data_IF_127060368921
#
_entry.id   IF_127060368921
#
_cell.length_a   1.000
_cell.length_b   1.000
_cell.length_c   1.000
_cell.angle_alpha   90.00
_cell.angle_beta   90.00
_cell.angle_gamma   90.00
#
_symmetry.space_group_name_H-M   'P 1'
#
loop_
_entity.id
_entity.type
_entity.pdbx_description
1 polymer ?
#
# COMPACT_ATOMS: atom_id res chain seq x y z
N UNK A 1 -37.74 22.72 -14.47
CA UNK A 1 -36.83 22.27 -14.05
C UNK A 1 -35.88 23.25 -13.97
N UNK A 2 -35.26 23.49 -12.85
CA UNK A 2 -34.31 24.62 -13.14
C UNK A 2 -33.03 23.58 -12.85
N UNK A 3 -32.13 23.80 -13.36
CA UNK A 3 -30.44 22.90 -13.12
C UNK A 3 -29.80 23.44 -12.24
N UNK A 4 -29.58 22.08 -11.36
CA UNK A 4 -28.25 22.68 -10.47
C UNK A 4 -26.89 22.73 -10.69
N UNK A 5 -26.85 24.87 -10.80
CA UNK A 5 -25.54 25.39 -10.88
C UNK A 5 -24.53 24.82 -9.79
N UNK A 6 -23.56 23.81 -10.31
CA UNK A 6 -22.15 23.41 -9.29
C UNK A 6 -21.32 24.89 -9.56
N UNK A 7 -21.58 25.67 -7.98
CA UNK A 7 -20.65 26.59 -8.59
C UNK A 7 -19.48 26.08 -7.79
N UNK A 8 -18.09 25.98 -8.46
CA UNK A 8 -17.21 25.81 -8.08
C UNK A 8 -16.51 27.04 -7.23
N UNK A 9 -15.89 26.80 -6.16
CA UNK A 9 -15.21 27.38 -5.65
C UNK A 9 -14.34 28.59 -5.95
N UNK A 10 -14.53 29.86 -5.81
CA UNK A 10 -13.57 30.62 -6.36
C UNK A 10 -12.05 30.61 -5.70
N UNK A 11 -11.14 30.49 -6.70
CA UNK A 11 -9.29 30.31 -6.34
C UNK A 11 -9.26 31.98 -5.71
N UNK A 12 -9.17 31.76 -4.08
CA UNK A 12 -8.86 32.65 -3.60
C UNK A 12 -7.06 32.77 -3.84
N UNK A 13 -7.08 33.95 -4.85
CA UNK A 13 -5.67 34.16 -5.55
C UNK A 13 -4.61 34.98 -4.61
N UNK A 14 -4.55 34.01 -3.28
CA UNK A 14 -2.93 34.43 -2.95
C UNK A 14 -1.64 33.92 -3.30
N UNK A 15 -0.87 34.94 -3.86
CA UNK A 15 0.05 34.85 -4.52
C UNK A 15 1.17 33.56 -4.47
N UNK A 16 1.22 32.89 -5.23
CA UNK A 16 2.82 32.41 -5.13
C UNK A 16 3.88 32.50 -5.28
N UNK A 17 4.75 32.40 -4.79
CA UNK A 17 6.23 33.07 -4.88
C UNK A 17 6.87 32.52 -6.58
N UNK A 18 6.38 31.31 -6.81
CA UNK A 18 6.88 30.17 -7.47
C UNK A 18 6.65 30.62 -8.76
N UNK A 19 5.38 31.05 -8.90
CA UNK A 19 4.64 31.97 -10.39
C UNK A 19 4.99 32.87 -10.70
N UNK A 20 6.44 33.45 -10.18
CA UNK A 20 7.10 34.40 -10.76
C UNK A 20 8.56 34.47 -11.05
N UNK A 21 8.58 32.64 -11.42
CA UNK A 21 10.22 32.26 -11.65
C UNK A 21 9.94 31.34 -12.84
N UNK A 22 10.18 31.74 -14.11
CA UNK A 22 10.54 31.07 -14.97
C UNK A 22 9.30 30.08 -15.54
N UNK A 23 9.26 29.92 -17.27
CA UNK A 23 8.20 29.41 -17.66
C UNK A 23 8.31 27.93 -17.07
N UNK A 24 7.29 27.57 -16.53
CA UNK A 24 6.87 25.66 -15.68
C UNK A 24 6.45 25.42 -16.93
N UNK A 25 7.18 24.29 -17.43
CA UNK A 25 7.33 23.59 -18.48
C UNK A 25 7.19 21.96 -18.05
N UNK A 26 6.75 21.28 -18.67
CA UNK A 26 6.51 19.86 -18.48
C UNK A 26 8.58 19.42 -18.69
N UNK A 27 9.03 19.74 -20.06
CA UNK A 27 10.41 19.71 -20.16
C UNK A 27 11.25 19.98 -18.79
N UNK A 28 11.02 21.01 -18.16
CA UNK A 28 11.50 21.31 -16.62
C UNK A 28 11.31 20.39 -15.50
N UNK A 29 10.33 20.22 -15.30
CA UNK A 29 10.06 18.83 -14.84
C UNK A 29 10.77 17.74 -14.48
N UNK A 30 10.71 17.11 -15.83
CA UNK A 30 11.98 15.45 -16.36
C UNK A 30 12.94 16.26 -16.16
N UNK A 31 13.46 17.55 -16.07
CA UNK A 31 14.97 17.52 -15.59
C UNK A 31 15.11 17.80 -14.54
N UNK A 32 14.44 18.48 -13.54
CA UNK A 32 14.12 18.26 -12.23
C UNK A 32 14.52 16.73 -11.73
N UNK A 33 13.09 16.02 -12.73
CA UNK A 33 13.59 14.32 -11.82
C UNK A 33 14.86 14.25 -12.23
N UNK A 34 15.50 14.41 -13.32
CA UNK A 34 16.39 13.54 -13.66
C UNK A 34 17.83 13.98 -12.69
N UNK A 35 17.59 15.17 -12.42
CA UNK A 35 19.00 16.17 -11.15
C UNK A 35 18.66 15.41 -9.74
N UNK A 36 17.45 14.71 -9.27
CA UNK A 36 16.70 13.75 -8.32
C UNK A 36 16.37 15.13 -7.22
N UNK A 37 15.86 16.23 -8.11
CA UNK A 37 14.97 17.49 -6.89
C UNK A 37 13.45 17.12 -7.02
N UNK A 38 13.27 15.95 -6.28
CA UNK A 38 11.75 15.42 -6.36
C UNK A 38 10.90 16.79 -5.62
N UNK A 39 10.86 17.06 -4.82
CA UNK A 39 10.32 18.01 -4.13
C UNK A 39 9.87 19.18 -5.32
N UNK A 40 10.97 20.13 -5.81
CA UNK A 40 10.68 20.75 -6.77
C UNK A 40 9.93 20.60 -8.10
N UNK A 41 10.01 19.15 -8.48
CA UNK A 41 9.70 18.64 -10.03
C UNK A 41 7.99 18.30 -9.19
N UNK A 42 7.84 17.98 -8.33
CA UNK A 42 5.90 17.73 -7.44
C UNK A 42 5.85 18.67 -7.66
N UNK A 43 6.14 19.83 -7.15
CA UNK A 43 5.50 21.45 -7.01
C UNK A 43 4.90 21.99 -7.98
N UNK A 44 6.44 21.57 -9.19
CA UNK A 44 5.88 22.12 -10.53
C UNK A 44 4.78 21.41 -11.12
N UNK A 45 5.05 20.34 -10.81
CA UNK A 45 4.12 18.75 -12.21
C UNK A 45 2.43 19.57 -11.02
N UNK A 46 2.24 19.70 -9.79
CA UNK A 46 1.17 20.32 -8.94
C UNK A 46 0.49 21.27 -9.55
N UNK A 47 1.66 22.24 -10.13
CA UNK A 47 1.18 23.51 -10.58
C UNK A 47 0.75 23.37 -12.01
N UNK A 48 1.30 22.59 -12.63
CA UNK A 48 0.55 22.51 -14.28
C UNK A 48 -0.33 21.77 -14.27
N UNK A 49 -1.16 21.11 -12.96
CA UNK A 49 -2.05 20.10 -13.11
C UNK A 49 -2.18 18.79 -14.03
N UNK A 50 -1.47 18.55 -14.63
CA UNK A 50 -1.15 17.56 -15.36
C UNK A 50 -1.10 16.18 -14.51
N UNK A 51 -2.30 15.63 -15.19
CA UNK A 51 -2.32 13.89 -13.83
C UNK A 51 -0.82 12.94 -14.51
N UNK A 52 -1.00 13.07 -15.73
CA UNK A 52 0.30 12.45 -16.45
C UNK A 52 1.90 12.81 -15.71
N UNK A 53 1.72 14.20 -15.24
CA UNK A 53 3.25 14.56 -15.03
C UNK A 53 3.49 14.37 -13.74
N UNK A 54 2.27 14.43 -12.69
CA UNK A 54 2.11 14.46 -11.33
C UNK A 54 2.43 13.16 -10.86
N UNK A 55 1.97 12.11 -11.32
CA UNK A 55 2.26 10.60 -11.70
C UNK A 55 3.62 10.25 -12.05
N UNK A 56 4.35 10.60 -13.18
CA UNK A 56 5.73 10.16 -13.39
C UNK A 56 6.80 10.88 -12.68
N UNK A 57 6.29 11.86 -11.90
CA UNK A 57 7.44 12.78 -10.50
C UNK A 57 7.18 11.60 -9.16
N UNK A 58 5.81 11.33 -9.15
CA UNK A 58 5.73 10.48 -7.85
C UNK A 58 6.33 8.89 -8.43
N UNK A 59 6.14 8.72 -9.14
CA UNK A 59 6.70 7.01 -9.79
C UNK A 59 8.28 6.92 -10.07
N UNK A 60 8.83 8.28 -10.16
CA UNK A 60 10.24 8.17 -10.06
C UNK A 60 11.14 8.51 -8.99
N UNK A 61 10.31 8.96 -8.37
CA UNK A 61 10.71 9.62 -6.69
C UNK A 61 11.14 8.01 -6.25
N UNK A 62 12.26 8.06 -5.73
CA UNK A 62 12.72 6.68 -4.44
C UNK A 62 12.08 6.86 -3.73
N UNK A 63 11.91 5.29 -2.86
CA UNK A 63 11.37 5.68 -1.38
C UNK A 63 12.20 6.25 -0.15
N UNK A 64 13.44 6.14 -0.27
CA UNK A 64 14.14 7.21 0.56
C UNK A 64 14.17 8.44 0.33
N UNK A 65 13.54 9.36 -0.92
CA UNK A 65 13.60 10.31 -0.80
C UNK A 65 11.95 11.14 -1.26
N UNK A 66 10.78 9.76 -0.71
CA UNK A 66 9.41 10.54 -0.35
C UNK A 66 9.63 11.70 0.51
N UNK A 67 9.98 11.47 1.95
CA UNK A 67 10.15 11.86 2.78
C UNK A 67 10.57 13.41 2.34
N UNK A 68 11.65 13.42 2.10
CA UNK A 68 12.29 14.77 1.67
C UNK A 68 10.88 15.86 0.23
N UNK A 69 10.47 15.13 -0.10
CA UNK A 69 10.34 15.81 -1.12
C UNK A 69 8.26 15.59 -0.72
N UNK A 70 8.40 14.73 0.17
CA UNK A 70 6.66 15.58 1.04
C UNK A 70 6.46 16.78 1.99
N UNK A 71 7.55 16.54 2.26
CA UNK A 71 8.34 18.03 3.25
C UNK A 71 7.95 18.93 2.15
N UNK A 72 8.39 19.20 1.27
CA UNK A 72 8.20 20.24 0.02
C UNK A 72 7.46 20.43 -0.26
N UNK A 73 6.35 19.67 -0.25
CA UNK A 73 4.96 20.64 -0.90
C UNK A 73 4.47 21.10 0.29
N UNK A 74 3.71 22.72 -1.17
CA UNK A 74 3.50 23.74 -0.12
C UNK A 74 1.72 23.39 -0.03
N UNK A 75 1.59 24.35 1.31
CA UNK A 75 0.07 23.96 1.61
C UNK A 75 -0.75 24.00 0.98
N UNK A 76 -0.74 25.04 -0.02
CA UNK A 76 -2.30 24.86 -1.17
C UNK A 76 -2.32 23.78 -2.04
N UNK A 77 -1.29 22.92 -2.10
CA UNK A 77 -1.41 22.04 -2.93
C UNK A 77 -1.73 20.38 -2.42
N UNK A 78 -1.85 20.65 -0.89
CA UNK A 78 -2.00 19.25 -0.13
C UNK A 78 -3.12 19.02 -0.44
N UNK A 79 -4.53 19.55 -0.75
CA UNK A 79 -5.31 18.89 -1.01
C UNK A 79 -6.01 18.02 -2.55
N UNK A 80 -5.04 18.87 -3.73
CA UNK A 80 -5.08 18.50 -4.71
C UNK A 80 -4.22 16.94 -4.66
N UNK A 81 -3.32 16.99 -3.91
CA UNK A 81 -1.76 15.88 -3.91
C UNK A 81 -2.96 14.62 -3.47
N UNK A 82 -3.64 15.08 -1.86
CA UNK A 82 -4.40 13.84 -1.49
C UNK A 82 -5.23 13.32 -2.43
N UNK A 83 -6.22 14.03 -3.28
CA UNK A 83 -6.88 13.49 -4.21
C UNK A 83 -6.43 12.63 -5.49
N UNK A 84 -5.46 13.41 -5.81
CA UNK A 84 -4.62 12.54 -6.57
C UNK A 84 -4.05 11.09 -6.73
N UNK A 85 -3.38 10.71 -5.08
CA UNK A 85 -2.91 9.75 -4.40
C UNK A 85 -4.38 8.54 -4.56
N UNK A 86 -5.24 9.27 -4.05
CA UNK A 86 -6.71 8.85 -3.59
C UNK A 86 -6.32 8.20 -5.07
N UNK A 87 -6.66 8.64 -5.88
CA UNK A 87 -7.41 8.28 -7.16
C UNK A 87 -6.18 6.77 -7.92
N UNK A 88 -4.91 7.22 -7.61
CA UNK A 88 -4.12 6.24 -8.02
C UNK A 88 -3.95 5.15 -7.26
N UNK A 89 -4.21 5.07 -5.91
CA UNK A 89 -4.15 3.90 -4.79
C UNK A 89 -5.12 2.60 -5.56
N UNK A 90 -6.35 3.49 -6.03
CA UNK A 90 -6.93 2.65 -6.57
C UNK A 90 -6.76 2.07 -8.00
N UNK A 91 -6.06 2.37 -8.47
CA UNK A 91 -5.82 1.74 -9.31
C UNK A 91 -4.12 1.24 -9.65
N UNK A 92 -3.62 1.26 -8.66
CA UNK A 92 -1.93 1.11 -8.58
C UNK A 92 -1.71 -0.54 -7.81
N UNK A 93 -0.80 -1.33 -8.41
CA UNK A 93 -0.51 -2.48 -7.83
C UNK A 93 0.52 -2.12 -6.58
N UNK A 94 1.21 -1.05 -6.90
CA UNK A 94 2.14 -0.57 -5.81
C UNK A 94 1.66 0.49 -4.40
N UNK A 95 0.58 -0.62 -3.91
CA UNK A 95 0.47 -0.33 -2.83
C UNK A 95 0.84 0.46 -1.25
N UNK A 96 2.06 -0.40 -1.25
CA UNK A 96 2.89 0.03 -0.05
C UNK A 96 3.76 1.46 -0.62
N UNK A 97 3.86 2.21 -1.66
CA UNK A 97 4.31 3.09 -2.41
C UNK A 97 3.76 4.09 -1.84
N UNK A 98 2.14 4.32 -2.74
CA UNK A 98 1.31 5.02 -2.27
C UNK A 98 0.98 5.53 -0.64
N UNK A 99 0.97 4.14 0.34
CA UNK A 99 0.55 4.47 1.72
C UNK A 99 1.72 5.42 2.31
N UNK A 100 3.12 4.47 1.84
CA UNK A 100 4.09 5.55 2.06
C UNK A 100 4.06 7.21 2.18
N UNK A 101 3.91 7.63 0.61
CA UNK A 101 3.41 8.85 0.71
C UNK A 101 2.20 9.26 1.19
N UNK A 102 1.00 8.51 1.52
CA UNK A 102 0.06 9.59 2.74
C UNK A 102 0.87 9.61 3.90
N UNK A 103 1.81 8.55 4.33
CA UNK A 103 2.06 8.55 5.94
C UNK A 103 2.81 9.94 5.77
N UNK A 104 3.72 10.18 5.03
CA UNK A 104 4.99 10.83 5.00
C UNK A 104 3.79 12.55 4.69
N UNK A 105 3.19 12.52 3.88
CA UNK A 105 2.32 13.57 3.73
C UNK A 105 1.79 13.92 5.39
N UNK A 106 0.83 13.07 5.76
CA UNK A 106 0.43 13.15 7.16
C UNK A 106 0.93 13.55 8.01
N UNK A 107 2.41 12.78 8.35
CA UNK A 107 3.14 12.94 9.35
C UNK A 107 3.82 14.81 9.12
N UNK A 108 4.07 15.26 7.74
CA UNK A 108 4.35 16.86 7.85
C UNK A 108 3.65 17.50 7.95
N UNK A 109 2.12 17.35 7.10
CA UNK A 109 1.37 18.53 7.33
C UNK A 109 0.39 17.95 8.11
N UNK A 110 0.01 17.20 8.77
CA UNK A 110 -1.30 16.82 9.95
C UNK A 110 -1.53 17.99 10.70
N UNK A 111 -0.53 18.63 11.19
CA UNK A 111 -1.01 19.88 11.99
C UNK A 111 -1.60 21.30 11.06
N UNK A 112 -1.12 21.22 9.91
CA UNK A 112 -1.73 22.45 8.89
C UNK A 112 -3.22 21.43 8.92
N UNK A 113 -3.35 20.64 8.56
CA UNK A 113 -4.82 20.01 8.01
C UNK A 113 -5.48 19.77 9.21
N UNK A 114 -5.19 19.88 10.43
CA UNK A 114 -6.05 19.43 11.38
C UNK A 114 -6.81 21.24 11.76
N UNK A 115 -6.13 22.25 11.52
CA UNK A 115 -6.56 23.56 11.74
C UNK A 115 -7.45 23.30 10.18
N UNK A 116 -7.33 22.94 9.25
CA UNK A 116 -8.27 23.68 8.30
C UNK A 116 -9.09 21.86 8.10
N UNK A 117 -9.13 21.49 8.64
CA UNK A 117 -10.29 20.23 8.94
C UNK A 117 -11.70 20.12 8.19
N UNK A 118 -11.91 21.21 7.78
CA UNK A 118 -13.15 22.10 7.05
C UNK A 118 -12.85 21.26 5.73
N UNK A 119 -11.90 22.09 5.28
CA UNK A 119 -11.62 21.84 4.05
C UNK A 119 -10.80 20.11 3.18
N UNK A 120 -10.20 19.76 4.32
CA UNK A 120 -9.43 18.75 4.14
C UNK A 120 -10.49 16.99 4.31
N UNK A 121 -11.55 17.38 5.24
CA UNK A 121 -12.69 16.30 5.30
C UNK A 121 -12.89 15.52 4.15
N UNK A 122 -13.30 16.00 2.88
CA UNK A 122 -13.67 15.73 1.70
C UNK A 122 -12.18 14.46 1.55
N UNK A 123 -11.74 15.06 1.10
CA UNK A 123 -10.10 14.31 0.80
C UNK A 123 -9.54 13.20 1.77
N UNK A 124 -9.94 13.47 2.83
CA UNK A 124 -9.36 12.56 3.81
C UNK A 124 -10.58 11.41 3.94
N UNK A 125 -11.95 11.35 3.76
CA UNK A 125 -13.27 10.34 3.65
C UNK A 125 -12.72 9.59 1.91
N UNK A 126 -12.26 10.06 1.22
CA UNK A 126 -11.68 9.70 0.00
C UNK A 126 -10.37 8.79 0.34
N UNK A 127 -9.87 9.44 0.89
CA UNK A 127 -8.55 8.47 0.83
C UNK A 127 -9.02 7.64 1.58
N UNK A 128 -9.18 7.74 2.93
CA UNK A 128 -9.80 6.75 4.13
C UNK A 128 -10.71 5.63 3.30
N UNK A 129 -11.51 5.87 2.10
CA UNK A 129 -12.00 4.72 1.89
C UNK A 129 -11.26 3.84 0.86
N UNK A 130 -10.76 4.39 0.12
CA UNK A 130 -9.78 3.76 -1.32
C UNK A 130 -8.88 3.09 -0.10
N UNK A 131 -7.65 3.58 1.33
CA UNK A 131 -7.19 2.78 1.84
C UNK A 131 -7.98 1.27 2.60
N UNK A 132 -9.01 1.39 2.45
CA UNK A 132 -10.37 0.61 3.43
C UNK A 132 -10.23 -0.48 2.36
N UNK A 133 -11.18 -0.21 0.84
CA UNK A 133 -10.96 -1.14 0.22
C UNK A 133 -9.59 -1.70 0.07
N UNK A 134 -8.69 -1.40 -0.36
CA UNK A 134 -6.97 -2.16 -0.67
C UNK A 134 -6.96 -3.45 0.61
N UNK A 135 -7.49 -2.49 2.13
CA UNK A 135 -7.40 -3.48 3.10
C UNK A 135 -8.47 -4.62 2.92
N UNK A 136 -9.09 -4.74 2.86
CA UNK A 136 -10.67 -5.66 2.75
C UNK A 136 -9.91 -6.05 1.65
N UNK A 137 -10.06 -6.42 0.82
CA UNK A 137 -9.67 -6.73 -0.70
C UNK A 137 -8.50 -7.98 0.03
N UNK A 138 -7.28 -7.35 0.55
CA UNK A 138 -6.00 -8.00 1.00
C UNK A 138 -6.35 -9.22 1.90
N UNK A 139 -7.07 -8.74 3.38
CA UNK A 139 -7.27 -9.75 3.86
C UNK A 139 -8.27 -10.46 3.72
N UNK A 140 -8.78 -10.63 2.82
CA UNK A 140 -9.70 -11.85 2.54
C UNK A 140 -8.69 -12.96 1.92
N UNK A 141 -8.21 -12.36 1.09
CA UNK A 141 -7.11 -13.32 0.52
C UNK A 141 -6.20 -13.85 1.54
N UNK A 142 -5.86 -13.17 2.34
CA UNK A 142 -4.74 -13.45 3.00
C UNK A 142 -4.99 -14.18 3.75
N UNK A 143 -6.59 -14.18 4.68
CA UNK A 143 -7.55 -15.02 5.69
C UNK A 143 -7.77 -16.36 4.63
N UNK A 144 -8.32 -16.75 3.45
CA UNK A 144 -8.19 -17.84 3.30
C UNK A 144 -7.03 -18.33 2.54
N UNK A 145 -6.22 -17.97 2.50
CA UNK A 145 -4.96 -18.65 2.23
C UNK A 145 -4.39 -19.12 3.47
N UNK A 146 -4.22 -18.15 4.69
CA UNK A 146 -4.39 -18.67 5.73
C UNK A 146 -4.77 -19.92 6.00
N UNK A 147 -6.18 -20.23 6.55
CA UNK A 147 -6.71 -21.54 6.56
C UNK A 147 -6.65 -22.62 6.03
N UNK A 148 -6.31 -22.18 4.31
CA UNK A 148 -6.16 -22.97 3.31
C UNK A 148 -4.79 -24.00 3.74
N UNK A 149 -3.80 -23.25 3.87
CA UNK A 149 -2.98 -23.59 4.16
C UNK A 149 -2.72 -24.27 5.91
N UNK A 150 -3.53 -23.63 6.79
CA UNK A 150 -3.76 -24.34 7.79
C UNK A 150 -4.26 -25.86 7.77
N UNK A 151 -4.69 -25.92 7.59
CA UNK A 151 -5.70 -27.08 7.09
C UNK A 151 -4.80 -28.29 6.43
N UNK A 152 -4.26 -27.71 5.15
CA UNK A 152 -3.32 -28.82 4.44
C UNK A 152 -2.00 -29.30 5.39
N UNK A 153 -1.62 -28.44 6.23
CA UNK A 153 -0.66 -28.38 7.04
C UNK A 153 -0.97 -29.97 8.29
N UNK A 154 -2.08 -29.04 8.73
CA UNK A 154 -2.84 -30.00 9.51
C UNK A 154 -2.86 -31.66 9.51
N UNK A 155 -3.42 -31.61 7.84
CA UNK A 155 -3.65 -32.72 7.28
C UNK A 155 -2.29 -33.63 6.69
N UNK A 156 -1.30 -32.96 6.55
CA UNK A 156 0.19 -33.82 6.41
C UNK A 156 -0.09 -34.21 7.34
N UNK A 157 0.36 -33.46 8.26
CA UNK A 157 0.62 -33.91 9.94
C UNK A 157 0.08 -35.28 10.64
N UNK A 158 -1.10 -35.23 10.26
CA UNK A 158 -1.96 -36.85 10.61
C UNK A 158 -1.26 -38.10 9.78
N UNK A 159 -0.61 -37.62 8.12
CA UNK A 159 -0.47 -39.22 7.41
C UNK A 159 1.19 -38.75 7.91
N UNK A 160 2.08 -38.26 8.05
CA UNK A 160 3.18 -38.50 8.62
C UNK A 160 2.91 -39.14 10.04
N UNK A 161 2.10 -39.19 10.92
CA UNK A 161 1.96 -40.03 12.25
C UNK A 161 1.34 -41.08 11.81
N UNK A 162 0.41 -41.10 10.47
CA UNK A 162 0.20 -42.62 10.12
C UNK A 162 1.11 -43.48 9.41
N UNK A 163 1.92 -42.93 9.01
CA UNK A 163 2.94 -43.54 7.82
C UNK A 163 4.44 -44.06 8.67
N UNK A 164 4.33 -43.30 10.27
CA UNK A 164 5.16 -43.52 10.80
C UNK A 164 4.83 -45.00 12.22
N UNK A 165 3.38 -45.13 12.58
CA UNK A 165 2.87 -46.51 13.09
C UNK A 165 2.93 -46.98 12.08
N UNK A 166 2.58 -47.39 10.84
CA UNK A 166 2.76 -48.57 9.84
C UNK A 166 4.32 -48.90 9.69
N UNK A 167 5.15 -48.03 10.67
CA UNK A 167 6.72 -48.16 9.77
C UNK A 167 7.56 -49.26 11.19
N UNK A 168 6.35 -49.52 12.73
CA UNK A 168 6.42 -50.24 13.67
C UNK A 168 6.05 -51.55 13.77
N UNK A 169 5.20 -51.93 13.29
CA UNK A 169 4.31 -53.02 13.15
C UNK A 169 4.86 -54.10 12.55
N UNK A 170 6.41 -54.38 12.02
CA UNK A 170 6.44 -55.39 10.91
C UNK A 170 7.77 -56.34 11.55
N UNK A 171 7.75 -56.64 13.09
CA UNK A 171 8.46 -58.00 13.21
C UNK A 171 8.21 -58.61 14.12
N UNK A 172 6.86 -59.26 14.60
CA UNK A 172 6.20 -60.70 15.86
C UNK A 172 5.53 -61.43 15.02
N UNK A 173 5.62 -62.27 14.07
CA UNK A 173 5.08 -63.78 14.52
C UNK A 173 6.11 -64.69 13.48
N UNK A 174 6.21 -66.00 14.33
CA UNK A 174 6.59 -66.89 13.05
C UNK A 174 7.60 -67.97 13.89
N UNK A 175 7.37 -68.39 14.72
CA UNK A 175 8.14 -69.80 15.03
C UNK A 175 7.24 -70.76 16.13
N UNK A 176 6.09 -71.18 15.94
CA UNK A 176 5.46 -72.72 16.05
C UNK A 176 6.56 -74.06 15.86
N UNK A 177 6.74 -74.50 17.07
CA UNK A 177 8.27 -75.67 16.86
C UNK A 177 8.66 -76.53 18.17
N UNK A 178 7.54 -77.49 18.56
CA UNK A 178 7.88 -78.75 19.12
C UNK A 178 9.16 -78.75 19.56
N UNK A 179 9.35 -79.26 20.96
CA UNK A 179 10.01 -80.45 21.46
C UNK A 179 10.11 -80.65 22.85
N UNK A 180 9.66 -81.92 23.40
CA UNK A 180 9.07 -82.35 24.57
C UNK A 180 10.17 -83.37 25.09
N UNK A 181 10.85 -82.86 26.40
CA UNK A 181 11.70 -83.93 26.92
C UNK A 181 11.22 -83.41 28.61
N UNK A 182 10.08 -84.33 29.13
CA UNK A 182 10.59 -85.55 30.28
C UNK A 182 12.14 -85.36 31.41
N UNK A 183 11.49 -85.21 32.38
CA UNK A 183 12.06 -86.30 33.75
C UNK A 183 13.36 -86.60 34.09
N UNK A 184 13.63 -85.84 35.03
CA UNK A 184 14.07 -86.44 36.23
C UNK A 184 14.87 -85.51 37.42
N UNK A 185 14.45 -85.63 38.52
CA UNK A 185 14.12 -86.35 39.85
C UNK A 185 14.52 -86.00 40.80
#
# INVERSE_FOLDING_TARGET
MEGLHVYSLDDDMMFDPISLTEDITPSLVERKIATGDFGSALMMALHLNEYGLVRDVLDNTPFDSIQLAARGVHQFHLERLMQFLTKVMSRSPHIEFYLEWCTQLLHSHGLHMERHRGSFMRSFRALHKAVQTKHDELKTICDENRYNLEFVQHQAALVDMDSGSMANGGDDDGAIGTTQKMITS
#
